data_IF_977377197284
#
_entry.id   IF_977377197284
#
_cell.length_a   1.000
_cell.length_b   1.000
_cell.length_c   1.000
_cell.angle_alpha   90.00
_cell.angle_beta   90.00
_cell.angle_gamma   90.00
#
_symmetry.space_group_name_H-M   'P 1'
#
loop_
_entity.id
_entity.type
_entity.pdbx_description
1 polymer ?
#
# COMPACT_ATOMS: atom_id res chain seq x y z
N UNK A 1 15.19 7.84 -5.56
CA UNK A 1 14.16 7.98 -5.10
C UNK A 1 13.77 6.76 -4.89
N UNK A 2 13.96 5.93 -5.35
CA UNK A 2 14.09 4.30 -4.62
C UNK A 2 13.48 4.33 -3.19
N UNK A 3 14.62 4.46 -2.73
CA UNK A 3 14.48 4.19 -0.83
C UNK A 3 13.62 5.32 -0.20
N UNK A 4 13.45 6.20 -0.82
CA UNK A 4 12.31 7.10 -0.04
C UNK A 4 10.86 6.34 -0.23
N UNK A 5 10.44 5.71 -1.15
CA UNK A 5 9.27 5.19 -1.50
C UNK A 5 9.47 3.50 -0.73
N UNK A 6 10.61 3.17 -0.61
CA UNK A 6 10.50 1.87 0.57
C UNK A 6 10.33 2.25 1.56
N UNK A 7 10.79 3.21 2.17
CA UNK A 7 10.34 4.16 3.13
C UNK A 7 8.88 4.42 3.57
N UNK A 8 7.94 5.11 3.27
CA UNK A 8 6.66 5.13 3.10
C UNK A 8 6.29 4.28 2.92
N UNK A 9 6.34 2.84 1.62
CA UNK A 9 6.10 1.56 2.08
C UNK A 9 5.56 0.70 2.97
N UNK A 10 7.00 0.85 3.40
CA UNK A 10 7.26 -0.03 5.21
C UNK A 10 6.86 0.73 5.52
N UNK A 11 6.49 2.37 6.03
CA UNK A 11 5.74 2.60 7.12
C UNK A 11 4.43 2.49 7.22
N UNK A 12 3.79 2.23 5.52
CA UNK A 12 2.30 2.04 5.47
C UNK A 12 2.26 0.62 5.79
N UNK A 13 3.24 -0.07 5.47
CA UNK A 13 2.81 -2.02 6.29
C UNK A 13 2.52 -1.90 8.08
N UNK A 14 3.50 -1.36 8.29
CA UNK A 14 3.78 -0.95 10.17
C UNK A 14 2.22 -0.87 10.48
N UNK A 15 2.03 0.89 9.54
CA UNK A 15 0.80 1.22 10.28
C UNK A 15 -0.54 0.62 10.39
N UNK A 16 -0.82 -0.38 8.89
CA UNK A 16 -1.79 -1.51 8.68
C UNK A 16 -1.44 -2.18 9.29
N UNK A 17 -0.89 -2.89 9.95
CA UNK A 17 -0.51 -4.03 10.22
C UNK A 17 -0.51 -3.77 11.92
N UNK A 18 -0.11 -2.79 12.47
CA UNK A 18 -0.27 -2.11 13.94
C UNK A 18 -2.00 -1.88 13.84
N UNK A 19 -2.97 -1.63 13.13
CA UNK A 19 -4.30 -1.28 13.45
C UNK A 19 -4.84 -2.29 12.75
N UNK A 20 -4.33 -3.76 12.41
CA UNK A 20 -4.71 -4.54 12.84
C UNK A 20 -4.84 -5.46 13.80
N UNK A 21 -3.78 -5.49 14.79
CA UNK A 21 -3.67 -5.50 15.83
C UNK A 21 -4.13 -5.12 16.91
N UNK A 22 -5.02 -3.83 16.60
CA UNK A 22 -5.54 -3.08 17.60
C UNK A 22 -6.99 -2.91 17.44
N UNK A 23 -7.44 -2.78 16.19
CA UNK A 23 -8.88 -3.06 15.86
C UNK A 23 -9.65 -4.80 14.86
N UNK A 24 -9.59 -5.46 16.68
CA UNK A 24 -9.99 -6.53 16.48
C UNK A 24 -11.11 -7.27 15.16
N UNK A 25 -12.05 -6.38 15.40
CA UNK A 25 -13.46 -6.13 14.51
C UNK A 25 -12.69 -6.15 12.99
N UNK A 26 -12.07 -5.88 12.44
CA UNK A 26 -11.18 -5.22 11.07
C UNK A 26 -9.90 -5.96 11.08
N UNK A 27 -9.63 -6.72 11.96
CA UNK A 27 -8.26 -7.00 11.78
C UNK A 27 -7.55 -7.96 10.46
N UNK A 28 -8.75 -8.47 9.89
CA UNK A 28 -8.34 -9.67 8.58
C UNK A 28 -8.58 -8.40 7.33
N UNK A 29 -9.21 -7.47 7.37
CA UNK A 29 -9.09 -6.70 6.54
C UNK A 29 -7.86 -5.68 6.31
N UNK A 30 -7.47 -5.12 7.65
CA UNK A 30 -6.04 -4.24 7.47
C UNK A 30 -5.23 -4.81 7.36
N UNK A 31 -5.12 -6.27 7.99
CA UNK A 31 -3.71 -7.73 7.60
C UNK A 31 -3.82 -7.42 5.91
N UNK A 32 -4.61 -7.80 5.07
CA UNK A 32 -4.60 -7.69 3.69
C UNK A 32 -4.17 -6.42 3.05
N UNK A 33 -4.70 -5.47 3.78
CA UNK A 33 -4.48 -3.77 3.00
C UNK A 33 -2.95 -4.22 3.45
N UNK A 34 -2.66 -4.64 4.40
CA UNK A 34 -1.17 -4.63 4.70
C UNK A 34 -0.24 -5.03 3.79
N UNK A 35 -0.55 -6.18 3.34
CA UNK A 35 0.05 -6.90 2.22
C UNK A 35 0.26 -6.47 0.57
N UNK A 36 -0.77 -5.20 0.46
CA UNK A 36 -0.70 -4.56 -0.72
C UNK A 36 0.96 -3.37 -0.91
N UNK A 37 1.02 -2.79 0.36
CA UNK A 37 2.52 -1.92 0.46
C UNK A 37 3.75 -2.95 0.76
N UNK A 38 3.88 -4.10 1.45
CA UNK A 38 4.48 -4.97 1.15
C UNK A 38 4.81 -5.58 0.06
N UNK A 39 4.17 -6.07 -1.12
CA UNK A 39 4.38 -6.47 -1.99
C UNK A 39 4.85 -5.45 -3.03
N UNK A 40 4.38 -3.84 -3.23
CA UNK A 40 4.88 -2.78 -3.51
C UNK A 40 6.64 -2.88 -3.05
N UNK A 41 6.73 -3.11 -2.01
CA UNK A 41 8.21 -2.67 -1.49
C UNK A 41 8.76 -3.42 -2.09
N UNK A 42 8.77 -4.91 -1.65
CA UNK A 42 9.21 -5.96 -2.68
C UNK A 42 9.84 -5.69 -4.41
N UNK A 43 8.56 -5.08 -5.08
CA UNK A 43 8.81 -4.75 -6.65
C UNK A 43 9.72 -3.52 -6.62
N UNK A 44 9.24 -2.87 -5.84
CA UNK A 44 10.92 -1.85 -5.91
C UNK A 44 12.21 -2.21 -5.38
N UNK A 45 12.28 -3.58 -4.79
CA UNK A 45 13.48 -3.55 -4.19
C UNK A 45 13.63 -4.95 -5.49
N UNK A 46 13.11 -5.23 -6.69
CA UNK A 46 13.46 -6.15 -7.68
C UNK A 46 14.69 -5.79 -8.16
N UNK A 47 15.26 -5.19 -8.49
CA UNK A 47 16.52 -5.18 -9.11
C UNK A 47 17.78 -5.12 -8.01
N UNK A 48 17.45 -4.88 -6.72
CA UNK A 48 18.37 -5.77 -6.01
C UNK A 48 17.95 -6.74 -5.53
N UNK A 49 17.07 -7.57 -5.55
CA UNK A 49 16.92 -8.72 -5.49
C UNK A 49 17.31 -9.75 -6.31
N UNK A 50 17.03 -9.06 -7.65
CA UNK A 50 17.34 -10.33 -9.03
C UNK A 50 19.04 -10.15 -8.76
N UNK A 51 19.70 -9.22 -8.59
CA UNK A 51 21.29 -8.68 -8.28
C UNK A 51 21.84 -9.32 -7.27
N UNK A 52 20.88 -9.61 -6.11
CA UNK A 52 21.73 -10.20 -5.02
C UNK A 52 21.56 -11.44 -4.55
N UNK A 53 20.42 -12.06 -4.51
CA UNK A 53 19.66 -13.13 -4.18
C UNK A 53 19.62 -13.85 -6.08
N UNK A 54 19.11 -13.99 -6.81
CA UNK A 54 18.84 -14.59 -7.82
C UNK A 54 18.10 -13.60 -8.75
N UNK A 55 18.23 -14.03 -10.12
CA UNK A 55 17.32 -13.85 -11.33
C UNK A 55 15.75 -14.71 -10.89
N UNK A 56 14.71 -13.57 -10.57
CA UNK A 56 13.50 -14.08 -10.88
C UNK A 56 12.76 -14.34 -8.86
N UNK A 57 14.00 -13.60 -7.60
CA UNK A 57 13.52 -13.92 -6.59
C UNK A 57 12.57 -13.03 -5.93
N UNK A 58 12.49 -11.37 -6.46
CA UNK A 58 11.19 -10.39 -6.36
C UNK A 58 9.69 -11.47 -6.69
N UNK A 59 9.72 -11.79 -7.99
CA UNK A 59 8.43 -12.69 -8.83
C UNK A 59 8.22 -13.50 -7.71
N UNK A 60 8.61 -14.71 -6.87
CA UNK A 60 8.89 -15.45 -6.26
C UNK A 60 8.24 -15.04 -4.77
N UNK A 61 8.81 -14.26 -4.55
CA UNK A 61 8.27 -13.07 -2.98
C UNK A 61 6.71 -12.42 -3.27
N UNK A 62 6.18 -12.25 -4.25
CA UNK A 62 5.41 -11.40 -4.44
C UNK A 62 4.42 -12.18 -4.99
N UNK A 63 4.54 -13.32 -5.68
CA UNK A 63 3.83 -14.78 -5.52
C UNK A 63 3.43 -15.58 -4.12
N UNK A 64 4.30 -15.77 -3.69
CA UNK A 64 4.16 -15.93 -2.05
C UNK A 64 3.03 -15.16 -1.17
N UNK A 65 3.39 -14.00 -1.04
CA UNK A 65 2.41 -12.92 -0.88
C UNK A 65 1.27 -12.64 -1.31
N UNK A 66 0.82 -13.01 -2.58
CA UNK A 66 -0.34 -13.31 -3.12
C UNK A 66 -0.55 -14.89 -2.72
N UNK A 67 -0.32 -15.87 -2.66
CA UNK A 67 -0.83 -17.20 -2.62
C UNK A 67 -1.19 -17.12 -0.81
N UNK A 68 -0.16 -16.62 0.34
CA UNK A 68 -1.00 -16.04 1.22
C UNK A 68 -2.20 -15.67 1.66
N UNK A 69 -2.16 -14.52 1.03
CA UNK A 69 -3.43 -13.16 0.54
C UNK A 69 -4.66 -14.09 0.40
N UNK A 70 -4.45 -15.09 -0.77
CA UNK A 70 -5.62 -15.44 -1.24
C UNK A 70 -6.16 -16.89 -0.18
N UNK A 71 -4.85 -17.80 0.66
CA UNK A 71 -5.36 -18.58 1.21
C UNK A 71 -6.09 -17.74 2.54
N UNK A 72 -5.47 -17.15 3.04
CA UNK A 72 -5.88 -16.36 4.13
C UNK A 72 -7.45 -15.66 3.67
N UNK A 73 -7.67 -15.03 2.85
CA UNK A 73 -9.12 -14.95 2.57
C UNK A 73 -9.82 -16.27 2.34
N UNK A 74 -9.60 -17.35 1.58
CA UNK A 74 -10.33 -18.18 1.32
C UNK A 74 -10.72 -18.48 3.18
N UNK A 75 -10.07 -18.93 3.86
CA UNK A 75 -10.08 -19.09 5.33
C UNK A 75 -10.66 -18.23 6.62
N UNK A 76 -10.86 -16.96 6.44
CA UNK A 76 -11.19 -15.80 6.79
C UNK A 76 -12.66 -15.35 5.87
N UNK A 77 -13.09 -16.35 5.13
CA UNK A 77 -13.87 -15.30 3.92
C UNK A 77 -15.32 -14.52 4.37
N UNK A 78 -15.66 -15.32 5.70
CA UNK A 78 -17.11 -14.60 6.36
C UNK A 78 -16.52 -13.32 7.18
N UNK A 79 -15.28 -13.24 7.79
CA UNK A 79 -14.87 -12.42 8.11
C UNK A 79 -14.39 -10.86 7.76
N UNK A 80 -13.72 -11.39 6.29
CA UNK A 80 -13.71 -10.38 5.38
C UNK A 80 -14.64 -9.70 4.68
N UNK A 81 -15.76 -10.44 4.02
CA UNK A 81 -16.44 -10.35 3.48
C UNK A 81 -17.74 -9.31 4.31
N UNK A 82 -17.87 -9.59 5.89
CA UNK A 82 -18.46 -8.79 7.08
C UNK A 82 -17.89 -7.37 6.76
N UNK A 83 -16.32 -7.12 7.21
CA UNK A 83 -15.26 -6.21 7.22
C UNK A 83 -15.41 -5.86 6.17
N UNK A 84 -15.95 -5.79 4.99
CA UNK A 84 -15.44 -5.03 3.69
C UNK A 84 -16.17 -3.77 3.47
N UNK A 85 -17.42 -4.22 3.52
CA UNK A 85 -18.60 -2.70 3.58
C UNK A 85 -18.26 -1.58 4.24
N UNK A 86 -17.65 -2.08 5.48
CA UNK A 86 -17.88 -1.11 6.84
C UNK A 86 -16.41 -0.25 6.38
N UNK A 87 -15.32 -1.20 5.62
CA UNK A 87 -14.25 -0.31 5.21
C UNK A 87 -13.91 0.41 4.19
N UNK A 88 -14.44 -0.03 3.06
CA UNK A 88 -14.83 0.66 2.10
C UNK A 88 -15.98 2.29 2.20
N UNK A 89 -16.67 2.01 2.93
CA UNK A 89 -17.29 3.36 4.12
C UNK A 89 -16.83 3.84 4.37
N UNK A 90 -15.58 3.88 4.47
CA UNK A 90 -14.72 4.73 5.81
C UNK A 90 -14.07 5.62 4.62
N UNK A 91 -14.17 6.99 5.78
CA UNK A 91 -13.44 8.13 4.93
C UNK A 91 -11.88 7.97 4.87
N UNK A 92 -10.97 7.26 5.70
CA UNK A 92 -9.50 7.09 4.84
C UNK A 92 -9.55 6.23 3.96
N UNK A 93 -10.58 5.06 3.75
CA UNK A 93 -10.24 4.65 2.78
C UNK A 93 -10.10 5.08 1.08
N UNK A 94 -10.69 6.22 1.23
CA UNK A 94 -10.89 7.21 0.05
C UNK A 94 -9.34 7.74 -0.01
N UNK A 95 -8.28 7.82 0.61
CA UNK A 95 -7.12 7.83 0.65
C UNK A 95 -6.14 6.92 0.04
N UNK A 96 -6.40 5.57 0.89
CA UNK A 96 -5.84 4.67 0.45
C UNK A 96 -6.17 4.29 -1.01
N UNK A 97 -7.56 4.65 -1.38
CA UNK A 97 -8.01 4.12 -2.74
C UNK A 97 -7.41 4.74 -3.82
N UNK A 98 -7.44 6.56 -3.86
CA UNK A 98 -7.00 7.31 -4.27
C UNK A 98 -5.34 6.78 -4.70
N UNK A 99 -4.57 6.99 -3.55
CA UNK A 99 -3.14 6.46 -3.70
C UNK A 99 -3.06 4.84 -4.43
N UNK A 100 -3.68 4.22 -3.94
CA UNK A 100 -3.50 3.15 -4.87
C UNK A 100 -3.79 3.19 -6.68
N UNK A 101 -5.09 3.79 -7.14
CA UNK A 101 -5.24 4.45 -8.52
C UNK A 101 -4.06 5.56 -8.53
N UNK A 102 -3.54 6.52 -8.29
CA UNK A 102 -2.61 6.98 -8.48
C UNK A 102 -1.22 6.26 -8.49
N UNK A 103 -0.79 5.48 -8.10
CA UNK A 103 0.10 4.42 -8.16
C UNK A 103 0.27 3.43 -9.48
N UNK A 104 -1.52 2.14 -9.55
CA UNK A 104 -1.23 0.96 -10.50
C UNK A 104 -1.56 2.11 -11.91
N UNK A 105 -2.55 2.89 -11.95
CA UNK A 105 -2.60 3.42 -13.21
C UNK A 105 -2.33 5.10 -13.47
N UNK A 106 -2.30 5.91 -12.54
CA UNK A 106 -1.97 7.21 -13.21
C UNK A 106 -0.77 7.54 -13.48
N UNK A 107 0.40 6.73 -12.46
CA UNK A 107 1.65 6.71 -12.93
C UNK A 107 2.01 6.24 -14.30
N UNK A 108 1.34 4.90 -14.38
CA UNK A 108 1.96 4.20 -15.32
C UNK A 108 1.08 5.16 -16.79
N UNK A 109 0.05 5.48 -16.54
CA UNK A 109 -0.52 6.05 -17.67
C UNK A 109 0.47 7.47 -18.64
N UNK A 110 1.09 7.95 -16.82
CA UNK A 110 2.07 9.42 -17.56
C UNK A 110 3.14 8.93 -17.70
N UNK A 111 3.60 7.89 -17.22
CA UNK A 111 4.89 6.78 -17.24
C UNK A 111 5.45 6.92 -18.63
N UNK A 112 4.22 6.37 -19.58
CA UNK A 112 4.62 5.78 -21.21
C UNK A 112 5.47 6.60 -21.99
N UNK A 113 6.69 5.88 -22.32
CA UNK A 113 7.94 6.16 -23.40
C UNK A 113 6.71 7.26 -24.40
N UNK A 114 5.87 6.53 -24.77
CA UNK A 114 5.08 6.77 -26.20
C UNK A 114 4.38 7.64 -26.41
N UNK A 115 3.73 8.13 -25.08
CA UNK A 115 3.16 9.83 -24.36
C UNK A 115 4.45 10.69 -24.89
N UNK A 116 5.14 10.44 -24.39
CA UNK A 116 6.67 11.37 -24.27
C UNK A 116 7.14 12.02 -25.58
N UNK A 117 7.45 10.44 -26.11
CA UNK A 117 7.83 10.64 -27.94
C UNK A 117 7.06 11.07 -28.10
N UNK A 118 5.76 11.07 -28.37
CA UNK A 118 4.78 12.13 -29.14
C UNK A 118 4.70 13.66 -29.02
N UNK A 119 4.62 13.73 -27.40
CA UNK A 119 5.05 15.05 -27.04
C UNK A 119 6.32 15.92 -27.10
N UNK A 120 7.00 15.52 -27.20
CA UNK A 120 8.44 16.38 -27.18
C UNK A 120 9.15 15.71 -28.85
N UNK A 121 8.43 14.70 -29.18
CA UNK A 121 9.30 14.67 -30.56
C UNK A 121 10.87 14.61 -31.11
N UNK A 122 11.02 15.60 -31.61
CA UNK A 122 13.17 15.61 -31.78
C UNK A 122 13.74 16.10 -30.29
N UNK A 123 12.70 16.65 -28.88
CA UNK A 123 13.92 16.92 -28.49
C UNK A 123 13.17 15.78 -27.01
N UNK A 124 12.71 14.35 -27.58
CA UNK A 124 12.83 13.41 -26.78
C UNK A 124 13.51 13.34 -25.83
N UNK A 125 13.79 13.30 -24.09
CA UNK A 125 14.15 12.84 -23.36
C UNK A 125 13.77 11.47 -22.46
N UNK A 126 14.11 10.39 -22.82
CA UNK A 126 13.92 9.08 -21.60
C UNK A 126 13.71 9.68 -20.54
N UNK A 127 14.62 10.45 -19.21
CA UNK A 127 14.48 10.71 -18.65
C UNK A 127 13.53 11.62 -18.06
N UNK A 128 12.51 12.00 -18.97
CA UNK A 128 11.41 12.56 -18.49
C UNK A 128 10.33 12.28 -17.85
N UNK A 129 10.31 11.10 -19.15
CA UNK A 129 9.06 10.18 -18.87
C UNK A 129 9.38 9.65 -17.58
N UNK A 130 10.67 9.03 -17.00
CA UNK A 130 10.79 8.50 -15.86
C UNK A 130 10.60 8.93 -14.84
N UNK A 131 10.87 10.78 -14.47
CA UNK A 131 10.85 11.44 -13.65
C UNK A 131 9.40 11.74 -13.29
N UNK A 132 8.90 12.07 -14.37
CA UNK A 132 7.26 11.89 -13.97
C UNK A 132 6.17 11.05 -13.13
N UNK A 133 7.04 9.08 -13.70
CA UNK A 133 6.33 8.39 -13.51
C UNK A 133 6.44 8.13 -11.45
N UNK A 134 8.12 8.17 -11.65
CA UNK A 134 8.69 8.08 -10.02
C UNK A 134 7.69 9.07 -9.45
N UNK A 135 7.77 10.19 -9.41
CA UNK A 135 6.93 11.34 -8.74
C UNK A 135 5.93 11.29 -8.68
N UNK A 136 4.68 11.03 -9.60
CA UNK A 136 3.67 10.51 -9.74
C UNK A 136 3.33 8.89 -8.60
N UNK A 137 4.23 8.37 -8.59
CA UNK A 137 4.09 6.79 -7.61
C UNK A 137 4.62 7.76 -6.12
N UNK A 138 5.23 8.02 -6.05
CA UNK A 138 5.84 8.80 -4.88
C UNK A 138 5.14 9.64 -4.25
N UNK A 139 3.91 10.54 -5.16
CA UNK A 139 2.54 11.08 -4.58
C UNK A 139 1.11 10.03 -3.93
N UNK A 140 1.38 8.68 -5.03
CA UNK A 140 0.32 7.84 -4.60
C UNK A 140 1.20 7.77 -3.21
N UNK A 141 2.04 6.77 -3.02
CA UNK A 141 2.50 6.48 -1.80
C UNK A 141 2.15 7.40 -0.49
N UNK A 142 2.84 8.83 -0.99
CA UNK A 142 1.82 9.54 0.00
C UNK A 142 0.44 9.54 0.51
N UNK A 143 -0.58 9.46 -0.11
CA UNK A 143 -2.04 9.01 -0.58
C UNK A 143 -2.27 8.16 0.36
N UNK A 144 -1.28 7.03 -0.03
CA UNK A 144 -1.79 5.76 0.99
C UNK A 144 -1.16 6.14 2.43
N UNK A 145 0.00 6.62 2.39
CA UNK A 145 0.41 6.88 3.71
C UNK A 145 -0.85 7.51 4.68
N UNK A 146 -0.41 8.59 4.16
CA UNK A 146 -2.23 9.21 4.78
C UNK A 146 -3.40 8.91 5.27
N UNK A 147 -3.99 7.97 4.26
CA UNK A 147 -5.04 6.69 4.54
C UNK A 147 -4.45 6.03 5.94
N UNK A 148 -3.04 5.54 5.63
CA UNK A 148 -2.77 4.64 7.42
C UNK A 148 -2.53 5.04 8.03
N UNK A 149 -2.46 6.24 8.40
CA UNK A 149 -2.20 6.99 9.36
C UNK A 149 -3.44 7.53 9.95
N UNK A 150 -4.33 7.94 9.56
CA UNK A 150 -6.33 8.08 9.78
C UNK A 150 -6.65 6.95 10.20
N UNK A 151 -6.37 5.98 9.84
CA UNK A 151 -6.87 4.40 9.92
C UNK A 151 -6.17 4.14 11.41
N UNK A 152 -4.73 4.61 11.42
CA UNK A 152 -4.28 4.19 12.96
C UNK A 152 -4.38 5.59 13.87
N UNK A 153 -4.68 6.46 13.13
CA UNK A 153 -5.56 7.39 14.37
C UNK A 153 -6.17 7.09 14.96
N UNK A 154 -7.81 6.90 13.84
CA UNK A 154 -8.93 6.16 14.73
C UNK A 154 -9.06 5.15 15.57
N UNK A 155 -8.31 3.89 15.17
CA UNK A 155 -7.65 2.91 16.22
C UNK A 155 -7.07 2.85 17.52
N UNK A 156 -6.37 4.79 17.84
CA UNK A 156 -6.38 5.11 18.92
C UNK A 156 -7.54 6.15 19.58
N UNK A 157 -8.25 6.41 19.44
CA UNK A 157 -9.20 6.96 19.32
C UNK A 157 -9.84 5.97 20.05
N UNK A 158 -10.96 4.94 19.49
CA UNK A 158 -11.72 3.91 19.98
C UNK A 158 -11.01 2.78 20.99
N UNK A 159 -9.51 2.80 21.39
CA UNK A 159 -9.07 2.43 22.37
C UNK A 159 -9.32 3.03 23.67
N UNK A 160 -8.82 4.23 23.42
CA UNK A 160 -8.93 5.39 24.46
C UNK A 160 -10.42 5.42 24.93
N UNK A 161 -11.45 5.15 24.15
CA UNK A 161 -12.72 5.75 24.47
C UNK A 161 -13.34 3.53 25.26
N UNK A 162 -12.74 3.21 24.85
CA UNK A 162 -12.84 1.40 25.11
C UNK A 162 -12.17 1.25 27.22
N UNK A 163 -11.15 2.09 27.20
CA UNK A 163 -10.62 2.20 28.78
C UNK A 163 -12.02 2.26 29.66
N UNK A 164 -12.30 1.38 30.68
CA UNK A 164 -13.49 1.64 31.41
C UNK A 164 -12.81 2.10 32.55
N UNK A 165 -13.74 3.07 33.14
CA UNK A 165 -13.30 4.17 34.42
C UNK A 165 -12.87 2.79 35.77
N UNK A 166 -12.26 1.87 35.14
CA UNK A 166 -11.71 0.79 36.48
C UNK A 166 -10.48 1.69 37.47
N UNK A 167 -10.59 2.64 37.77
CA UNK A 167 -9.52 3.41 38.71
C UNK A 167 -10.73 4.15 39.69
N UNK A 168 -11.33 3.67 40.39
CA UNK A 168 -11.90 3.84 41.33
C UNK A 168 -11.32 2.96 42.58
N UNK A 169 -10.44 2.75 43.19
CA UNK A 169 -9.92 2.54 44.62
C UNK A 169 -9.11 3.33 44.71
#
# INVERSE_FOLDING_TARGET
MEWFQLVLLFACFGCLQTAAFRIEERREIFHLLALLPLASAVREMDANLDRYVFDGAWQIMVAMAAFYAFFFIRRHRRSVAAQLQPVLASGPFGFLFAGFLTVMVFSRLIGQQLFWRAALQEQYLRLVGRIVEESSELFGYLLLLFGCIEILRSSFSDTAIRRPLYREE
#
